data_IF_040524590483
#
_entry.id   IF_040524590483
#
_cell.length_a   1.000
_cell.length_b   1.000
_cell.length_c   1.000
_cell.angle_alpha   90.00
_cell.angle_beta   90.00
_cell.angle_gamma   90.00
#
_symmetry.space_group_name_H-M   'P 1'
#
loop_
_entity.id
_entity.type
_entity.pdbx_description
1 polymer ?
#
# COMPACT_ATOMS: atom_id res chain seq x y z
N UNK A 1 -41.88 -9.91 -1.10
CA UNK A 1 -41.06 -9.04 -0.34
C UNK A 1 -39.83 -9.05 -0.75
N UNK A 2 -39.64 -7.70 -1.81
CA UNK A 2 -38.86 -6.98 -2.66
C UNK A 2 -37.46 -6.23 -1.43
N UNK A 3 -36.63 -7.89 -1.67
CA UNK A 3 -35.11 -7.03 -1.01
C UNK A 3 -34.49 -5.90 -1.98
N UNK A 4 -34.95 -4.88 -1.59
CA UNK A 4 -33.76 -3.42 -2.33
C UNK A 4 -32.60 -3.47 -1.87
N UNK A 5 -31.62 -3.63 -2.66
CA UNK A 5 -30.03 -3.19 -2.49
C UNK A 5 -30.16 -1.97 -1.74
N UNK A 6 -29.38 -1.66 -0.71
CA UNK A 6 -29.21 -0.15 -0.35
C UNK A 6 -28.21 0.11 -0.56
N UNK A 7 -28.09 0.65 -2.00
CA UNK A 7 -26.60 1.40 -2.58
C UNK A 7 -26.15 2.28 -1.95
N UNK A 8 -25.05 2.04 -1.08
CA UNK A 8 -24.23 3.49 -0.03
C UNK A 8 -23.60 4.29 -1.08
N UNK A 9 -24.78 5.18 -1.32
CA UNK A 9 -24.32 6.33 -1.43
C UNK A 9 -23.66 7.33 -0.48
N UNK A 10 -22.41 6.78 -0.27
CA UNK A 10 -21.61 7.44 0.66
C UNK A 10 -20.72 8.58 -0.04
N UNK A 11 -20.78 9.87 0.16
CA UNK A 11 -20.80 11.35 -0.37
C UNK A 11 -19.08 11.00 -0.13
N UNK A 12 -18.85 10.62 -1.98
CA UNK A 12 -17.34 10.06 -2.02
C UNK A 12 -16.43 10.92 -1.62
N UNK A 13 -16.57 12.35 -1.98
CA UNK A 13 -16.11 13.86 -1.84
C UNK A 13 -15.37 13.49 -0.30
N UNK A 14 -16.07 12.97 1.09
CA UNK A 14 -15.57 13.32 1.93
C UNK A 14 -14.38 12.07 2.52
N UNK A 15 -14.49 11.03 1.64
CA UNK A 15 -13.91 9.47 2.18
C UNK A 15 -12.75 9.73 1.31
N UNK A 16 -12.25 10.21 0.08
CA UNK A 16 -10.86 10.93 -0.33
C UNK A 16 -10.14 12.27 0.28
N UNK A 17 -11.40 13.07 1.03
CA UNK A 17 -10.50 14.03 1.27
C UNK A 17 -9.29 14.07 2.50
N UNK A 18 -8.18 14.14 2.24
CA UNK A 18 -6.91 13.85 3.12
C UNK A 18 -6.85 14.48 4.43
N UNK A 19 -7.92 15.79 4.08
CA UNK A 19 -8.02 16.79 5.81
C UNK A 19 -9.33 16.60 6.29
N UNK A 20 -9.94 15.52 5.90
CA UNK A 20 -10.72 14.63 6.45
C UNK A 20 -10.38 13.55 7.59
N UNK A 21 -9.81 13.93 8.62
CA UNK A 21 -9.52 12.67 9.65
C UNK A 21 -10.69 12.10 10.49
N UNK A 22 -11.96 11.95 9.91
CA UNK A 22 -13.22 11.30 9.95
C UNK A 22 -13.35 9.79 10.19
N UNK A 23 -14.62 9.19 10.25
CA UNK A 23 -14.58 7.67 10.65
C UNK A 23 -14.76 7.50 8.69
N UNK A 24 -13.84 6.22 8.43
CA UNK A 24 -13.33 5.84 7.06
C UNK A 24 -13.87 4.48 7.82
N UNK A 25 -15.06 3.90 6.68
CA UNK A 25 -15.01 2.47 6.71
C UNK A 25 -13.69 1.49 6.35
N UNK A 26 -13.46 0.75 6.94
CA UNK A 26 -13.05 -0.97 6.49
C UNK A 26 -13.38 -1.86 7.34
N UNK A 27 -13.26 -3.25 6.26
CA UNK A 27 -13.76 -4.28 6.78
C UNK A 27 -13.97 -4.70 8.10
N UNK A 28 -12.66 -4.37 9.19
CA UNK A 28 -12.61 -4.31 9.96
C UNK A 28 -13.79 -3.70 10.99
N UNK A 29 -14.04 -2.26 10.45
CA UNK A 29 -14.58 -1.25 11.03
C UNK A 29 -15.73 -0.55 10.29
N UNK A 30 -17.07 -1.14 10.25
CA UNK A 30 -17.47 -0.63 9.65
C UNK A 30 -18.35 0.80 9.90
N UNK A 31 -18.72 1.18 10.84
CA UNK A 31 -18.50 1.77 11.32
C UNK A 31 -17.50 3.10 11.32
N UNK A 32 -16.40 2.73 10.36
CA UNK A 32 -15.09 3.77 9.93
C UNK A 32 -14.18 4.19 11.64
N UNK A 33 -14.52 3.55 12.48
CA UNK A 33 -14.05 3.79 13.74
C UNK A 33 -14.10 5.14 14.63
N UNK A 34 -12.73 5.69 15.45
CA UNK A 34 -12.72 6.70 15.80
C UNK A 34 -12.17 7.92 14.95
N UNK A 35 -11.34 7.70 13.75
CA UNK A 35 -10.55 8.69 12.80
C UNK A 35 -9.95 7.37 12.01
N UNK A 36 -9.76 8.53 10.96
CA UNK A 36 -8.54 7.52 10.17
C UNK A 36 -7.64 8.55 9.47
N UNK A 37 -6.55 8.36 8.60
CA UNK A 37 -5.68 8.74 8.03
C UNK A 37 -5.92 8.19 6.52
N UNK A 38 -5.59 9.43 5.31
CA UNK A 38 -6.17 9.02 3.92
C UNK A 38 -4.48 9.63 3.28
N UNK A 39 -4.13 8.83 2.23
CA UNK A 39 -3.64 9.93 1.53
C UNK A 39 -3.55 9.09 -0.18
N UNK A 40 -3.43 10.03 -1.45
CA UNK A 40 -3.43 9.21 -2.65
C UNK A 40 -2.62 9.83 -3.21
N UNK A 41 -2.28 9.10 -4.21
CA UNK A 41 -0.91 9.76 -5.20
C UNK A 41 -1.33 8.92 -7.06
N UNK A 42 -1.01 9.85 -8.21
CA UNK A 42 -1.09 8.69 -9.20
C UNK A 42 0.32 8.27 -9.63
N UNK A 43 0.92 7.29 -9.67
CA UNK A 43 1.89 6.43 -10.03
C UNK A 43 2.09 6.43 -11.37
N UNK A 44 3.36 7.21 -11.97
CA UNK A 44 4.02 6.83 -13.46
C UNK A 44 4.29 5.23 -13.79
N UNK A 45 3.59 4.15 -13.50
CA UNK A 45 4.21 3.11 -13.86
C UNK A 45 2.95 2.11 -13.96
N UNK A 46 2.90 0.50 -14.24
CA UNK A 46 2.19 -0.18 -14.31
C UNK A 46 1.74 -0.64 -12.82
N UNK A 47 0.16 -1.17 -12.89
CA UNK A 47 0.01 -1.29 -11.39
C UNK A 47 0.56 -2.99 -10.85
N UNK A 48 1.53 -3.21 -11.27
CA UNK A 48 2.21 -4.35 -10.76
C UNK A 48 3.32 -3.93 -10.14
N UNK A 49 3.88 -2.94 -10.98
CA UNK A 49 5.11 -2.01 -10.10
C UNK A 49 4.91 -1.97 -8.86
N UNK A 50 3.71 -1.03 -8.67
CA UNK A 50 3.50 -0.75 -7.53
C UNK A 50 3.08 -2.00 -6.38
N UNK A 51 2.71 -3.13 -7.02
CA UNK A 51 1.87 -4.30 -6.35
C UNK A 51 3.17 -4.60 -5.56
N UNK A 52 4.05 -4.84 -6.68
CA UNK A 52 5.34 -5.70 -6.01
C UNK A 52 6.16 -5.18 -5.11
N UNK A 53 6.37 -3.36 -5.16
CA UNK A 53 6.57 -2.74 -4.01
C UNK A 53 6.88 -2.85 -3.07
N UNK A 54 5.44 -3.19 -3.13
CA UNK A 54 3.75 -2.62 -1.87
C UNK A 54 4.46 -4.25 -0.69
N UNK A 55 4.84 -5.13 -1.61
CA UNK A 55 4.55 -6.59 -1.12
C UNK A 55 6.21 -6.64 -0.81
N UNK A 56 7.06 -6.32 -1.46
CA UNK A 56 8.34 -6.45 -1.45
C UNK A 56 8.94 -5.56 0.19
N UNK A 57 8.22 -6.03 1.50
CA UNK A 57 8.18 -5.37 2.76
C UNK A 57 9.74 -4.97 3.32
N UNK A 58 11.22 -6.20 2.81
CA UNK A 58 12.57 -6.11 3.29
C UNK A 58 13.08 -4.75 2.33
N UNK A 59 12.66 -4.11 1.24
CA UNK A 59 12.91 -3.18 0.32
C UNK A 59 12.43 -1.88 1.09
N UNK A 60 11.48 -1.61 1.68
CA UNK A 60 10.67 -0.22 2.35
C UNK A 60 11.60 0.49 2.51
N UNK A 61 13.07 0.02 3.27
CA UNK A 61 14.18 0.61 3.93
C UNK A 61 14.63 1.52 2.74
N UNK A 62 14.37 0.68 1.23
CA UNK A 62 15.38 1.91 1.05
C UNK A 62 14.39 2.84 -0.15
N UNK A 63 13.04 2.97 -0.04
CA UNK A 63 12.31 4.31 -0.14
C UNK A 63 11.33 4.77 0.68
N UNK A 64 11.32 4.15 2.00
CA UNK A 64 9.98 4.58 2.81
C UNK A 64 10.67 4.85 3.53
N UNK A 65 10.76 6.72 3.99
CA UNK A 65 10.97 7.31 5.08
C UNK A 65 9.98 7.08 6.35
N UNK A 66 9.29 6.90 6.59
CA UNK A 66 8.03 6.51 7.46
C UNK A 66 7.98 5.39 7.92
N UNK A 67 8.19 4.67 7.07
CA UNK A 67 8.27 2.64 7.86
C UNK A 67 9.59 2.52 7.18
N UNK A 68 10.57 2.66 8.11
CA UNK A 68 12.10 2.92 7.93
C UNK A 68 12.43 1.38 7.94
N UNK A 69 11.84 0.01 8.49
CA UNK A 69 12.47 -0.86 7.85
C UNK A 69 11.20 -2.12 8.87
N UNK A 70 10.79 -3.35 8.19
CA UNK A 70 10.02 -4.13 8.49
C UNK A 70 10.55 -5.04 8.89
N UNK A 71 10.40 -5.94 9.78
CA UNK A 71 10.92 -7.32 10.36
C UNK A 71 9.87 -8.05 10.43
N UNK A 72 10.08 -9.36 9.21
CA UNK A 72 8.91 -10.30 9.19
C UNK A 72 9.13 -11.55 10.55
N UNK A 73 7.59 -11.41 11.29
CA UNK A 73 8.26 -12.27 12.74
C UNK A 73 7.79 -13.48 12.56
N UNK A 74 6.71 -13.89 11.47
CA UNK A 74 6.02 -14.82 11.18
C UNK A 74 5.34 -15.11 9.49
N UNK A 75 5.89 -16.15 9.23
CA UNK A 75 5.29 -16.40 7.81
C UNK A 75 4.71 -17.78 7.44
N UNK A 76 3.62 -17.74 6.52
CA UNK A 76 3.56 -18.82 6.64
C UNK A 76 4.04 -20.04 5.42
N UNK A 77 5.39 -18.77 4.75
CA UNK A 77 6.20 -19.76 3.80
C UNK A 77 7.45 -19.78 4.16
N UNK A 78 7.94 -19.76 5.18
CA UNK A 78 8.92 -19.01 6.46
C UNK A 78 10.05 -20.04 5.27
N UNK A 79 9.50 -21.21 4.77
CA UNK A 79 11.09 -21.86 3.87
C UNK A 79 11.73 -21.53 2.72
N UNK A 80 11.11 -20.03 2.26
CA UNK A 80 11.25 -19.29 1.25
C UNK A 80 12.39 -18.46 1.40
N UNK A 81 13.42 -18.10 0.56
CA UNK A 81 14.47 -17.63 0.63
C UNK A 81 13.83 -15.98 0.59
N UNK A 82 13.01 -15.68 -0.45
CA UNK A 82 12.66 -14.22 -0.93
C UNK A 82 11.44 -14.30 -0.36
N UNK A 83 11.34 -13.77 0.99
CA UNK A 83 10.05 -13.40 1.57
C UNK A 83 9.28 -12.09 1.17
N UNK A 84 8.17 -12.18 0.34
CA UNK A 84 7.20 -11.57 0.10
C UNK A 84 6.32 -11.23 1.25
N UNK A 85 5.30 -10.14 1.33
CA UNK A 85 4.24 -9.98 2.21
C UNK A 85 3.34 -11.17 1.04
N UNK A 86 2.55 -11.87 2.64
CA UNK A 86 1.12 -12.83 1.86
C UNK A 86 0.25 -12.72 2.98
N UNK A 87 -0.97 -12.99 2.83
CA UNK A 87 -2.20 -12.80 3.83
C UNK A 87 -1.27 -14.37 5.22
N UNK A 88 -1.54 -13.64 6.25
CA UNK A 88 -1.29 -14.18 7.54
C UNK A 88 0.35 -13.89 7.92
N UNK A 89 1.31 -13.16 7.09
CA UNK A 89 2.48 -12.55 7.66
C UNK A 89 2.54 -11.85 8.29
N UNK A 90 3.35 -11.73 9.59
CA UNK A 90 3.29 -11.05 11.06
C UNK A 90 4.23 -10.35 10.54
N UNK A 91 4.28 -9.05 10.81
CA UNK A 91 5.26 -7.89 10.90
C UNK A 91 5.47 -7.23 12.50
N UNK A 92 6.75 -6.26 12.42
CA UNK A 92 7.06 -5.39 13.20
C UNK A 92 7.57 -4.23 12.02
N UNK A 93 6.60 -3.18 12.13
CA UNK A 93 7.10 -1.99 11.48
C UNK A 93 8.16 -0.76 12.42
N UNK A 94 8.67 -0.98 12.00
CA UNK A 94 9.80 0.34 12.59
C UNK A 94 9.35 1.86 12.12
N UNK A 95 9.02 2.13 12.62
CA UNK A 95 8.16 4.04 12.19
C UNK A 95 8.71 5.09 12.69
N UNK A 96 9.46 6.31 11.89
CA UNK A 96 9.80 7.40 12.06
C UNK A 96 8.44 8.25 12.45
N UNK A 97 7.88 7.85 13.77
CA UNK A 97 6.50 9.15 13.92
C UNK A 97 6.66 10.53 13.48
N UNK A 98 7.57 11.09 14.26
CA UNK A 98 7.63 12.14 13.86
C UNK A 98 9.56 12.27 14.04
N UNK A 99 10.45 13.88 13.39
CA UNK A 99 11.81 13.59 13.59
C UNK A 99 12.57 13.45 14.69
N UNK A 100 11.84 13.33 15.95
CA UNK A 100 12.69 13.28 17.44
C UNK A 100 12.03 12.06 17.88
N UNK A 101 10.78 10.91 17.39
CA UNK A 101 10.17 10.27 18.01
C UNK A 101 10.25 8.46 16.76
N UNK A 102 10.67 7.53 17.35
CA UNK A 102 10.38 6.62 16.79
C UNK A 102 9.15 5.48 17.29
N UNK A 103 8.44 4.84 16.32
CA UNK A 103 7.37 3.70 17.33
C UNK A 103 7.25 2.64 16.18
N UNK A 104 7.69 1.18 17.29
CA UNK A 104 7.38 0.10 16.55
C UNK A 104 6.07 -0.39 16.79
N UNK A 105 5.12 -0.38 15.69
CA UNK A 105 3.82 -1.24 15.75
C UNK A 105 3.86 -3.04 14.87
N UNK A 106 3.38 -3.57 15.53
CA UNK A 106 3.05 -5.05 14.88
C UNK A 106 1.82 -4.79 14.35
N UNK A 107 2.46 -5.76 13.37
CA UNK A 107 0.83 -6.35 12.43
C UNK A 107 0.69 -7.07 11.74
N UNK A 108 -0.32 -7.66 10.66
CA UNK A 108 -0.58 -9.07 10.79
C UNK A 108 -1.21 -8.62 9.54
N UNK A 109 -0.80 -9.02 8.28
CA UNK A 109 -1.04 -8.96 7.17
C UNK A 109 -2.51 -9.89 6.56
N UNK A 110 -3.35 -8.85 6.65
CA UNK A 110 -5.40 -10.34 6.84
C UNK A 110 -5.88 -9.90 5.78
N UNK A 111 -5.02 -9.72 4.83
CA UNK A 111 -5.66 -9.84 3.06
C UNK A 111 -4.53 -9.40 1.89
N UNK A 112 -4.96 -9.78 0.72
CA UNK A 112 -3.93 -9.40 -0.26
C UNK A 112 -4.53 -10.33 -1.70
N UNK A 113 -5.41 -8.99 -2.52
CA UNK A 113 -6.43 -9.72 -3.37
C UNK A 113 -5.41 -9.79 -4.81
N UNK A 114 -5.76 -10.97 -5.71
CA UNK A 114 -4.99 -11.19 -7.01
C UNK A 114 -4.88 -9.53 -7.25
N UNK A 115 -4.00 -9.33 -8.08
CA UNK A 115 -3.70 -7.84 -9.19
C UNK A 115 -4.49 -8.02 -10.06
N UNK A 116 -5.21 -7.06 -10.06
CA UNK A 116 -6.38 -6.82 -11.11
C UNK A 116 -5.94 -5.59 -12.52
N UNK A 117 -6.21 -5.74 -13.44
CA UNK A 117 -5.66 -4.77 -14.41
C UNK A 117 -6.79 -4.33 -15.32
N UNK A 118 -6.79 -3.34 -16.44
CA UNK A 118 -7.92 -3.11 -17.63
C UNK A 118 -8.35 -4.27 -17.95
N UNK A 119 -7.64 -5.24 -18.24
CA UNK A 119 -8.32 -6.70 -18.83
C UNK A 119 -8.87 -7.23 -17.88
N UNK A 120 -9.39 -6.74 -16.86
CA UNK A 120 -10.47 -7.89 -15.51
C UNK A 120 -11.39 -6.80 -15.52
N UNK A 121 -12.62 -7.79 -15.19
CA UNK A 121 -14.03 -7.35 -15.00
C UNK A 121 -14.14 -6.70 -13.73
N UNK A 122 -14.60 -5.52 -14.06
CA UNK A 122 -15.16 -4.31 -12.96
C UNK A 122 -16.06 -4.79 -11.24
N UNK A 123 -15.85 -4.43 -10.34
CA UNK A 123 -14.58 -3.16 -10.10
C UNK A 123 -13.00 -3.89 -9.94
N UNK A 124 -12.27 -2.93 -10.63
CA UNK A 124 -10.86 -3.12 -11.01
C UNK A 124 -9.87 -2.63 -10.24
N UNK A 125 -10.13 -2.66 -8.56
CA UNK A 125 -9.09 -2.27 -7.46
C UNK A 125 -9.07 -3.47 -6.69
N UNK A 126 -7.14 -3.45 -6.86
CA UNK A 126 -6.84 -4.31 -5.84
C UNK A 126 -6.49 -4.14 -4.89
N UNK A 127 -6.63 -4.98 -3.64
CA UNK A 127 -6.89 -4.76 -2.42
C UNK A 127 -5.57 -5.21 -1.62
N UNK A 128 -5.23 -4.48 -0.54
CA UNK A 128 -3.89 -5.11 0.05
C UNK A 128 -4.51 -4.09 1.62
N UNK A 129 -4.62 -5.07 2.80
CA UNK A 129 -4.86 -4.98 3.83
C UNK A 129 -3.97 -5.49 5.19
N UNK A 130 -3.85 -5.26 6.09
CA UNK A 130 -3.24 -5.33 7.23
C UNK A 130 -3.45 -4.68 8.28
N UNK A 131 -3.53 -5.14 9.81
CA UNK A 131 -4.28 -5.41 10.89
C UNK A 131 -3.05 -5.32 12.23
N UNK A 132 -3.45 -4.00 12.96
CA UNK A 132 -2.93 -4.40 14.27
C UNK A 132 -2.90 -5.81 14.65
N UNK A 133 -1.80 -6.23 14.94
CA UNK A 133 -1.59 -7.50 15.75
C UNK A 133 -1.75 -7.39 17.55
N UNK A 134 -3.05 -6.79 17.59
CA UNK A 134 -3.54 -7.17 19.38
C UNK A 134 -3.17 -7.93 19.97
N UNK A 135 -3.01 -9.28 19.92
CA UNK A 135 -2.16 -10.43 20.24
C UNK A 135 -0.86 -10.30 20.66
N UNK A 136 -0.83 -9.66 19.61
CA UNK A 136 1.34 -9.22 19.75
C UNK A 136 1.61 -8.44 21.12
N UNK A 137 0.35 -7.51 21.23
CA UNK A 137 0.73 -6.68 22.36
C UNK A 137 -0.25 -7.51 23.85
N UNK A 138 -0.56 -8.07 23.60
CA UNK A 138 -1.91 -8.39 25.24
C UNK A 138 -3.06 -7.69 25.33
N UNK A 139 -3.84 -6.66 24.28
CA UNK A 139 -4.30 -6.02 23.94
C UNK A 139 -5.41 -5.92 23.08
N UNK A 140 -6.56 -6.42 24.02
CA UNK A 140 -7.80 -6.35 22.98
C UNK A 140 -8.48 -5.54 22.65
N UNK A 141 -9.15 -6.03 21.45
CA UNK A 141 -9.70 -5.16 20.30
C UNK A 141 -10.82 -3.63 20.89
N UNK A 142 -10.78 -3.91 22.24
CA UNK A 142 -11.89 -2.81 22.22
C UNK A 142 -10.37 -1.49 22.84
N UNK A 143 -9.36 -1.97 23.27
CA UNK A 143 -8.30 -0.87 23.51
C UNK A 143 -7.98 -0.37 22.27
N UNK A 144 -7.22 -1.26 21.56
CA UNK A 144 -7.04 -0.65 20.32
C UNK A 144 -7.42 -0.92 18.78
N UNK A 145 -7.68 -1.37 18.11
CA UNK A 145 -7.68 -1.88 16.86
C UNK A 145 -7.26 -0.89 15.60
N UNK A 146 -6.10 -1.05 14.34
CA UNK A 146 -6.22 -0.39 13.60
C UNK A 146 -6.50 -1.02 12.19
N UNK A 147 -6.39 -1.07 11.48
CA UNK A 147 -6.57 -1.59 9.51
C UNK A 147 -6.28 -0.77 8.89
N UNK A 148 -5.17 -0.45 7.93
CA UNK A 148 -4.68 -0.06 7.16
C UNK A 148 -5.00 -0.94 5.75
N UNK A 149 -5.68 -0.18 4.55
CA UNK A 149 -6.00 -0.14 3.51
C UNK A 149 -5.31 0.10 2.55
N UNK A 150 -4.97 -0.47 0.95
CA UNK A 150 -4.13 0.37 -0.01
C UNK A 150 -4.57 -0.31 -0.93
N UNK A 151 -5.24 0.24 -2.17
CA UNK A 151 -5.80 0.35 -2.99
C UNK A 151 -5.31 0.77 -4.00
N UNK A 152 -4.99 -0.11 -5.28
CA UNK A 152 -4.10 -0.11 -6.53
C UNK A 152 -5.13 -0.22 -7.89
N UNK A 153 -5.12 0.77 -8.14
CA UNK A 153 -6.19 1.02 -9.66
C UNK A 153 -5.65 0.89 -11.23
N UNK A 154 -5.70 0.61 -11.81
CA UNK A 154 -5.69 1.19 -13.17
C UNK A 154 -6.41 2.08 -13.65
N UNK A 155 -5.73 3.42 -14.00
CA UNK A 155 -6.13 4.75 -14.72
C UNK A 155 -6.01 4.19 -16.07
N UNK A 156 -7.26 5.17 -17.25
CA UNK A 156 -7.29 5.03 -18.46
C UNK A 156 -6.00 4.77 -19.03
N UNK A 157 -4.63 5.43 -18.90
CA UNK A 157 -3.57 5.45 -19.54
C UNK A 157 -2.68 4.54 -19.25
N UNK A 158 -2.70 3.81 -18.12
CA UNK A 158 -2.01 2.74 -17.64
C UNK A 158 -1.36 3.26 -16.53
N UNK A 159 -1.43 4.27 -16.12
CA UNK A 159 -0.98 4.91 -14.74
C UNK A 159 -1.58 4.10 -13.78
N UNK A 160 -1.06 4.04 -12.89
CA UNK A 160 -1.96 3.64 -11.42
C UNK A 160 -2.15 4.53 -10.27
N UNK A 161 -3.48 4.33 -10.39
CA UNK A 161 -3.75 4.90 -9.01
C UNK A 161 -4.08 4.84 -7.30
N UNK A 162 -2.98 4.98 -6.56
CA UNK A 162 -2.92 4.05 -5.35
C UNK A 162 -3.66 5.22 -4.27
N UNK A 163 -4.55 4.38 -3.29
CA UNK A 163 -4.98 5.23 -2.15
C UNK A 163 -4.49 4.16 -1.28
N UNK A 164 -4.36 5.29 0.13
CA UNK A 164 -4.19 4.56 1.24
C UNK A 164 -4.88 4.90 2.38
N UNK A 165 -5.40 4.15 3.36
CA UNK A 165 -5.79 4.78 4.47
C UNK A 165 -5.56 3.65 5.66
N UNK A 166 -5.66 4.38 7.18
CA UNK A 166 -6.21 3.37 8.14
C UNK A 166 -6.77 3.67 9.11
N UNK A 167 -8.02 3.35 9.26
CA UNK A 167 -8.44 3.12 10.65
C UNK A 167 -8.40 3.01 11.69
N UNK A 168 -8.44 4.09 12.85
CA UNK A 168 -8.17 3.38 14.52
C UNK A 168 -9.49 3.94 14.67
N UNK A 169 -9.63 2.60 15.82
CA UNK A 169 -10.48 2.36 17.02
C UNK A 169 -10.36 2.33 18.55
N UNK A 170 -11.39 2.07 19.30
CA UNK A 170 -11.35 1.37 20.38
C UNK A 170 -10.69 2.93 21.45
N UNK A 171 -10.84 2.78 22.92
CA UNK A 171 -10.65 3.77 23.59
C UNK A 171 -9.46 4.74 23.36
N UNK A 172 -8.17 3.66 23.25
CA UNK A 172 -7.15 4.93 22.96
C UNK A 172 -6.96 5.56 21.70
N UNK A 173 -7.50 5.27 20.54
CA UNK A 173 -7.41 6.13 19.41
C UNK A 173 -8.07 7.36 19.59
N UNK A 174 -8.61 8.15 20.41
CA UNK A 174 -8.38 9.44 21.02
C UNK A 174 -7.59 10.30 21.18
N UNK A 175 -6.88 9.01 22.16
CA UNK A 175 -5.33 9.98 22.33
C UNK A 175 -4.80 9.68 21.25
N UNK A 176 -4.33 8.65 20.68
CA UNK A 176 -3.41 8.47 19.38
C UNK A 176 -4.19 9.85 18.55
N UNK A 177 -5.23 9.98 18.13
CA UNK A 177 -5.26 11.29 16.95
C UNK A 177 -4.98 12.69 17.53
N UNK A 178 -5.28 12.76 19.02
CA UNK A 178 -4.91 13.69 20.04
C UNK A 178 -3.63 13.61 19.78
N UNK A 179 -2.61 13.46 19.61
CA UNK A 179 -0.92 13.64 20.03
C UNK A 179 -0.68 13.00 18.51
N UNK A 180 -1.31 12.39 17.71
CA UNK A 180 -0.42 12.27 16.18
C UNK A 180 -1.25 12.54 15.26
N UNK A 181 -2.11 13.17 15.04
CA UNK A 181 -3.26 12.91 13.82
C UNK A 181 -2.28 13.62 12.91
N UNK A 182 -1.45 14.99 13.30
CA UNK A 182 -1.18 15.79 11.66
C UNK A 182 0.30 14.80 11.40
N UNK A 183 1.01 14.56 12.96
CA UNK A 183 2.01 13.37 12.18
C UNK A 183 1.55 12.61 11.20
N UNK A 184 0.75 12.02 11.99
CA UNK A 184 0.47 11.00 10.71
C UNK A 184 -0.20 11.04 9.27
N UNK A 185 -0.86 12.14 9.32
CA UNK A 185 -1.50 12.84 7.87
C UNK A 185 0.16 13.10 7.57
N UNK A 186 1.09 14.15 7.85
CA UNK A 186 2.02 13.75 7.48
C UNK A 186 3.20 12.69 6.76
N UNK A 187 3.33 11.68 7.13
CA UNK A 187 3.32 10.03 7.21
C UNK A 187 2.91 9.54 5.95
N UNK A 188 1.31 9.57 6.17
CA UNK A 188 0.83 9.17 4.95
C UNK A 188 1.45 10.04 3.48
N UNK A 189 1.52 11.18 3.85
CA UNK A 189 1.50 12.39 2.60
C UNK A 189 2.57 11.55 2.10
N UNK A 190 3.96 11.08 3.15
CA UNK A 190 5.19 11.03 2.66
C UNK A 190 5.16 9.31 2.47
N UNK A 191 4.55 8.44 2.54
CA UNK A 191 4.49 6.95 1.97
C UNK A 191 4.18 7.27 0.96
N UNK A 192 3.20 8.15 1.01
CA UNK A 192 2.43 8.19 -0.92
C UNK A 192 3.42 8.90 -1.93
N UNK A 193 4.01 9.68 -1.38
CA UNK A 193 5.28 10.41 -2.42
C UNK A 193 6.61 9.21 -2.68
N UNK A 194 6.42 8.49 -1.55
CA UNK A 194 7.93 7.83 -1.31
C UNK A 194 7.58 6.62 -2.50
N UNK A 195 6.94 5.74 -1.90
CA UNK A 195 6.27 5.38 -2.97
C UNK A 195 6.20 5.03 -4.57
N UNK A 196 5.81 6.54 -4.96
CA UNK A 196 5.96 7.31 -5.96
C UNK A 196 7.16 7.44 -6.78
N UNK A 197 7.96 8.02 -5.97
CA UNK A 197 9.65 8.12 -6.46
C UNK A 197 9.80 6.86 -6.46
N UNK A 198 10.18 6.11 -5.84
CA UNK A 198 11.06 4.46 -5.75
C UNK A 198 10.02 4.41 -7.14
N UNK A 199 9.43 4.03 -7.66
CA UNK A 199 8.54 3.29 -8.31
C UNK A 199 8.71 3.49 -9.74
N UNK A 200 8.55 4.67 -9.84
CA UNK A 200 8.82 5.75 -10.82
C UNK A 200 10.34 5.73 -11.61
N UNK A 201 11.19 5.94 -10.45
CA UNK A 201 12.71 5.33 -10.76
C UNK A 201 13.16 3.98 -11.11
N UNK A 202 12.33 3.28 -10.74
CA UNK A 202 12.43 2.08 -10.97
C UNK A 202 12.38 1.38 -12.34
N UNK A 203 11.01 1.88 -13.11
CA UNK A 203 10.12 2.23 -14.23
C UNK A 203 11.55 3.11 -15.00
N UNK A 204 11.76 3.76 -15.16
CA UNK A 204 12.43 4.53 -15.58
C UNK A 204 14.01 3.80 -16.21
N UNK A 205 14.68 3.33 -15.03
CA UNK A 205 15.87 2.41 -15.40
C UNK A 205 15.50 1.36 -16.31
N UNK A 206 14.44 0.66 -15.82
CA UNK A 206 14.04 -0.80 -16.66
C UNK A 206 13.79 -0.10 -18.32
N UNK A 207 13.01 0.59 -18.50
CA UNK A 207 13.19 1.14 -19.76
C UNK A 207 14.22 1.55 -20.38
N UNK A 208 14.98 2.24 -19.81
CA UNK A 208 16.57 2.62 -20.80
C UNK A 208 17.23 1.07 -20.98
N UNK A 209 17.29 0.01 -19.79
CA UNK A 209 17.89 -0.41 -20.09
C UNK A 209 17.98 -1.52 -21.17
N UNK A 210 16.26 -1.55 -21.76
CA UNK A 210 15.34 -2.37 -22.48
C UNK A 210 16.15 -1.92 -23.69
N UNK A 211 15.72 -0.10 -23.92
CA UNK A 211 16.22 0.68 -24.90
C UNK A 211 17.85 0.22 -25.62
N UNK A 212 18.78 0.20 -24.37
CA UNK A 212 19.78 -0.31 -24.67
C UNK A 212 20.58 -1.68 -25.25
N UNK A 213 19.37 -2.57 -24.56
CA UNK A 213 19.66 -3.89 -25.26
C UNK A 213 18.93 -4.05 -26.83
N UNK A 214 18.11 -3.37 -27.05
CA UNK A 214 17.02 -3.24 -28.07
C UNK A 214 18.26 -2.64 -29.69
N UNK A 215 19.31 -1.32 -29.05
CA UNK A 215 20.07 -0.93 -30.08
C UNK A 215 21.42 -1.54 -30.01
N UNK A 216 21.71 -2.59 -29.15
CA UNK A 216 22.79 -3.41 -29.41
C UNK A 216 22.33 -4.73 -30.41
N UNK A 217 21.43 -5.07 -30.28
CA UNK A 217 20.87 -6.24 -31.19
C UNK A 217 20.59 -5.84 -32.62
N UNK A 218 19.93 -4.36 -32.77
CA UNK A 218 19.98 -3.88 -34.06
C UNK A 218 21.46 -3.34 -34.68
N UNK A 219 22.01 -3.33 -34.17
CA UNK A 219 23.22 -3.33 -34.74
C UNK A 219 24.32 -4.35 -34.43
N UNK A 220 23.66 -5.45 -34.34
CA UNK A 220 24.51 -7.21 -34.45
C UNK A 220 23.72 -7.84 -35.11
N UNK A 221 22.79 -7.40 -36.53
CA UNK A 221 22.14 -7.72 -37.60
C UNK A 221 23.51 -7.83 -38.72
N UNK A 222 24.16 -8.73 -39.11
CA UNK A 222 24.91 -8.79 -40.18
C UNK A 222 24.07 -8.45 -41.81
N UNK A 223 24.85 -7.59 -42.16
CA UNK A 223 24.25 -7.48 -43.70
C UNK A 223 24.50 -8.53 -44.65
N UNK A 224 23.07 -8.67 -44.98
CA UNK A 224 22.48 -10.28 -45.92
C UNK A 224 23.65 -10.19 -47.31
N UNK A 225 24.75 -10.79 -47.09
CA UNK A 225 25.63 -11.10 -48.36
C UNK A 225 24.46 -11.70 -49.64
N UNK A 226 24.35 -10.50 -50.63
CA UNK A 226 24.19 -10.85 -51.99
C UNK A 226 24.75 -12.18 -52.32
N UNK A 227 24.68 -13.36 -52.73
CA UNK A 227 25.00 -14.26 -53.61
C UNK A 227 24.49 -14.47 -54.90
N UNK A 228 24.86 -13.95 -56.20
CA UNK A 228 24.89 -13.96 -57.25
C UNK A 228 24.79 -15.35 -57.86
#
# INVERSE_FOLDING_TARGET
MSHKSRALTHNDAGFHDPDNTGPRECPMMRDGGVFSIYSSCTIRAPPKAVYDAILDVQKWKEWNTFVTDVTITSHPHSHKKDLKMTDGTYMTFHSQMTPKERADSKEVCSHIGRLKTKEDHPPRVTRIRWDFHNAGYLAPAFVIKAQRVNEIEEAEDGTTLYRTWETFGGWAAKTIKKKYEEALKDNFARWSRDLKGYVEEQQRGDGAAQAVAEVGQAEAKPAREYTV
#
